data_IF_281181399902
#
_entry.id   IF_281181399902
#
_cell.length_a   1.000
_cell.length_b   1.000
_cell.length_c   1.000
_cell.angle_alpha   90.00
_cell.angle_beta   90.00
_cell.angle_gamma   90.00
#
_symmetry.space_group_name_H-M   'P 1'
#
loop_
_entity.id
_entity.type
_entity.pdbx_description
1 polymer ?
#
# COMPACT_ATOMS: atom_id res chain seq x y z
N UNK A 1 2.92 18.94 -3.72
CA UNK A 1 2.56 19.22 -5.30
C UNK A 1 2.79 21.02 -4.97
N UNK A 2 3.06 21.34 -5.43
CA UNK A 2 3.14 23.27 -5.58
C UNK A 2 2.35 23.73 -6.99
N UNK A 3 1.25 24.65 -6.56
CA UNK A 3 0.29 24.73 -7.65
C UNK A 3 0.39 26.49 -7.57
N UNK A 4 0.98 27.40 -8.31
CA UNK A 4 0.65 28.33 -9.00
C UNK A 4 -0.55 28.31 -9.75
N UNK A 5 -1.33 29.53 -9.33
CA UNK A 5 -2.33 29.81 -10.22
C UNK A 5 -2.85 31.33 -10.04
N UNK A 6 -2.72 32.25 -11.05
CA UNK A 6 -3.02 32.81 -12.05
C UNK A 6 -3.84 33.33 -12.49
N UNK A 7 -4.73 34.61 -12.41
CA UNK A 7 -5.88 35.01 -12.78
C UNK A 7 -5.88 36.87 -13.18
N UNK A 8 -6.04 37.13 -14.34
CA UNK A 8 -6.24 38.26 -15.03
C UNK A 8 -8.00 38.89 -14.52
N UNK A 9 -7.80 40.37 -14.67
CA UNK A 9 -8.82 40.99 -14.34
C UNK A 9 -9.81 41.17 -15.55
N UNK A 10 -11.12 41.31 -15.44
CA UNK A 10 -11.82 42.00 -16.79
C UNK A 10 -11.61 42.71 -17.32
N UNK A 11 -10.78 44.31 -17.35
CA UNK A 11 -10.64 45.31 -17.41
C UNK A 11 -9.62 46.05 -17.87
N UNK A 12 -8.39 45.06 -17.72
CA UNK A 12 -7.01 45.57 -18.47
C UNK A 12 -6.59 44.74 -19.97
N UNK A 13 -6.58 44.51 -20.78
CA UNK A 13 -6.22 44.22 -21.58
C UNK A 13 -4.09 44.11 -22.06
N UNK A 14 -3.72 44.70 -21.32
CA UNK A 14 -2.19 44.19 -20.90
C UNK A 14 -1.68 43.90 -19.65
N UNK A 15 -1.21 42.84 -19.56
CA UNK A 15 -0.48 42.65 -18.16
C UNK A 15 0.04 40.85 -18.31
N UNK A 16 1.42 40.61 -17.56
CA UNK A 16 2.02 39.30 -18.09
C UNK A 16 1.99 39.27 -16.48
N UNK A 17 2.24 37.82 -16.22
CA UNK A 17 2.66 37.15 -14.86
C UNK A 17 3.63 36.18 -15.68
N UNK A 18 4.65 36.02 -14.54
CA UNK A 18 5.98 35.44 -14.75
C UNK A 18 6.29 35.23 -13.50
N UNK A 19 6.83 33.65 -13.77
CA UNK A 19 7.41 33.14 -12.35
C UNK A 19 8.90 33.25 -13.02
N UNK A 20 9.55 33.49 -11.74
CA UNK A 20 11.22 33.33 -11.93
C UNK A 20 12.02 32.68 -10.39
N UNK A 21 12.96 31.83 -10.65
CA UNK A 21 13.62 31.38 -9.57
C UNK A 21 12.90 30.24 -8.27
N UNK A 22 12.57 29.43 -8.61
CA UNK A 22 11.60 28.35 -7.93
C UNK A 22 12.83 27.68 -7.76
N UNK A 23 12.46 27.86 -6.02
CA UNK A 23 13.83 27.05 -5.04
C UNK A 23 12.95 26.12 -3.76
N UNK A 24 13.18 25.36 -3.64
CA UNK A 24 12.22 23.99 -2.90
C UNK A 24 13.57 23.83 -1.46
N UNK A 25 13.61 24.61 -0.49
CA UNK A 25 14.14 25.33 0.69
C UNK A 25 13.45 23.53 1.17
N UNK A 26 14.15 23.00 1.84
CA UNK A 26 14.25 21.83 2.74
C UNK A 26 13.25 20.71 2.23
N UNK A 27 12.61 20.53 1.05
CA UNK A 27 12.09 19.72 0.27
C UNK A 27 12.82 18.48 -0.21
N UNK A 28 14.14 18.77 -0.17
CA UNK A 28 14.77 17.64 -1.28
C UNK A 28 15.13 16.18 -0.30
N UNK A 29 15.27 15.08 -1.17
CA UNK A 29 15.99 13.93 -0.28
C UNK A 29 16.79 14.35 0.47
N UNK A 30 16.78 13.58 1.62
CA UNK A 30 18.28 13.34 2.84
C UNK A 30 18.73 14.01 2.15
N UNK A 31 20.54 14.38 2.13
CA UNK A 31 21.71 14.19 1.77
C UNK A 31 22.49 13.17 2.26
N UNK A 32 23.53 12.92 1.21
CA UNK A 32 24.11 11.48 1.80
C UNK A 32 25.03 11.68 3.49
N UNK A 33 25.09 10.61 4.04
CA UNK A 33 25.77 10.74 5.22
C UNK A 33 26.75 9.56 5.46
N UNK A 34 27.96 9.99 6.31
CA UNK A 34 28.80 8.66 6.41
C UNK A 34 28.66 7.74 7.48
N UNK A 35 27.54 8.17 8.22
CA UNK A 35 27.35 6.91 9.09
C UNK A 35 25.67 7.60 9.29
N UNK A 36 24.77 6.70 9.88
CA UNK A 36 23.81 6.72 10.32
C UNK A 36 23.12 6.43 11.58
N UNK A 37 23.13 7.71 12.66
CA UNK A 37 22.31 7.46 13.93
C UNK A 37 21.60 5.90 14.07
N UNK A 38 21.61 5.72 15.75
CA UNK A 38 20.86 3.90 16.06
C UNK A 38 19.38 4.17 15.36
N UNK A 39 18.50 4.72 14.92
CA UNK A 39 17.14 5.53 14.94
C UNK A 39 17.09 5.75 13.42
N UNK A 40 18.19 5.30 12.53
CA UNK A 40 17.85 5.85 11.00
C UNK A 40 18.31 4.76 10.27
N UNK A 41 17.40 4.31 9.65
CA UNK A 41 18.18 3.55 8.13
C UNK A 41 19.15 4.52 7.09
N UNK A 42 19.68 3.33 6.79
CA UNK A 42 20.80 3.69 5.63
C UNK A 42 20.48 3.45 4.74
N UNK A 43 20.15 4.52 3.29
CA UNK A 43 19.67 4.32 2.65
C UNK A 43 20.94 3.59 1.18
N UNK A 44 20.35 3.38 0.23
CA UNK A 44 21.37 2.89 -0.80
C UNK A 44 22.35 3.60 -1.08
N UNK A 45 21.45 4.63 -1.37
CA UNK A 45 21.76 6.00 -2.34
C UNK A 45 23.19 6.85 -0.91
N UNK A 46 22.91 6.34 0.02
CA UNK A 46 24.09 6.88 1.26
C UNK A 46 23.05 8.16 2.10
N UNK A 47 21.93 7.95 2.14
CA UNK A 47 21.19 8.88 2.52
C UNK A 47 20.49 8.66 4.07
N UNK A 48 20.22 8.82 5.10
CA UNK A 48 19.62 9.00 6.06
C UNK A 48 18.27 9.00 6.15
N UNK A 49 17.56 8.22 6.88
CA UNK A 49 15.82 8.01 6.84
C UNK A 49 15.35 7.43 8.31
N UNK A 50 14.53 8.43 8.84
CA UNK A 50 14.36 8.13 10.41
C UNK A 50 13.45 6.44 10.39
N UNK A 51 14.18 5.52 11.20
CA UNK A 51 12.79 4.47 11.26
C UNK A 51 11.89 4.50 11.20
N UNK A 52 11.01 5.55 12.01
CA UNK A 52 9.23 6.02 11.99
C UNK A 52 8.93 5.96 10.05
N UNK A 53 9.73 6.55 9.20
CA UNK A 53 8.86 6.63 7.95
C UNK A 53 9.92 5.37 6.88
N UNK A 54 10.13 3.99 7.88
CA UNK A 54 10.25 2.89 7.16
C UNK A 54 8.73 2.20 6.75
N UNK A 55 8.54 1.75 5.43
CA UNK A 55 7.64 1.42 5.15
C UNK A 55 6.34 1.89 5.15
N UNK A 56 5.88 3.23 4.78
CA UNK A 56 4.72 3.98 5.23
C UNK A 56 4.45 4.75 3.83
N UNK A 57 5.10 4.24 2.42
CA UNK A 57 4.79 4.29 1.37
C UNK A 57 5.31 5.64 0.34
N UNK A 58 6.38 6.31 1.84
CA UNK A 58 6.46 7.39 0.70
C UNK A 58 8.53 7.45 0.45
N UNK A 59 8.37 7.31 -0.17
CA UNK A 59 10.14 7.15 -1.06
C UNK A 59 10.84 8.50 -0.40
N UNK A 60 11.25 7.98 1.01
CA UNK A 60 12.27 9.30 1.73
C UNK A 60 13.81 9.10 1.26
N UNK A 61 13.91 8.08 0.69
CA UNK A 61 15.93 7.74 0.36
C UNK A 61 15.26 8.29 -0.80
N UNK A 62 14.69 8.13 -2.02
CA UNK A 62 14.81 8.85 -3.05
C UNK A 62 15.39 7.17 -4.28
N UNK A 63 15.54 6.28 -3.60
CA UNK A 63 15.93 4.71 -4.36
C UNK A 63 14.56 3.80 -3.85
N UNK A 64 13.84 4.46 -3.20
CA UNK A 64 12.67 3.13 -2.44
C UNK A 64 13.15 1.94 -1.67
N UNK A 65 14.52 2.36 -1.32
CA UNK A 65 15.43 1.25 -0.03
C UNK A 65 14.62 1.30 1.23
N UNK A 66 13.89 2.13 1.86
CA UNK A 66 13.11 2.38 2.93
C UNK A 66 11.46 1.73 2.97
N UNK A 67 11.21 1.25 1.18
CA UNK A 67 9.77 0.93 1.43
C UNK A 67 10.45 -0.75 1.13
N UNK A 68 11.32 -1.35 0.95
CA UNK A 68 11.53 -2.45 0.60
C UNK A 68 11.80 -3.49 1.91
N UNK A 69 11.51 -4.51 2.11
CA UNK A 69 11.22 -5.47 2.81
C UNK A 69 10.29 -5.07 4.19
N UNK A 70 9.02 -4.48 3.54
CA UNK A 70 8.19 -4.60 4.43
C UNK A 70 7.42 -5.39 4.63
N UNK A 71 7.69 -7.03 4.93
CA UNK A 71 7.03 -7.90 5.57
C UNK A 71 6.45 -8.35 7.02
N UNK A 72 7.24 -7.40 7.63
CA UNK A 72 6.38 -7.18 9.29
C UNK A 72 5.79 -5.73 9.73
N UNK A 73 5.62 -4.99 8.26
CA UNK A 73 4.40 -3.61 8.32
C UNK A 73 3.37 -4.86 8.04
N UNK A 74 2.27 -3.65 8.46
CA UNK A 74 1.34 -3.93 8.17
C UNK A 74 0.91 -2.46 7.69
N UNK A 75 0.08 -2.86 6.32
CA UNK A 75 0.06 -1.62 5.48
C UNK A 75 -1.23 -1.63 4.62
N UNK A 76 -2.19 -0.66 3.65
CA UNK A 76 -2.86 -0.98 2.71
C UNK A 76 -2.34 0.40 1.83
N UNK A 77 -2.20 0.22 0.69
CA UNK A 77 -2.13 1.00 -0.39
C UNK A 77 -3.28 1.28 -1.20
N UNK A 78 -4.05 0.53 -1.11
CA UNK A 78 -5.43 0.50 -1.57
C UNK A 78 -5.40 0.13 -3.56
N UNK A 79 -4.01 -0.73 -3.89
CA UNK A 79 -4.01 -0.47 -5.36
C UNK A 79 -4.96 -2.19 -5.55
N UNK A 80 -4.97 -2.75 -4.64
CA UNK A 80 -5.48 -4.31 -4.24
C UNK A 80 -6.96 -4.21 -4.00
N UNK A 81 -7.83 -3.20 -3.44
CA UNK A 81 -8.55 -2.95 -2.79
C UNK A 81 -8.94 -2.68 -1.25
N UNK A 82 -9.56 -3.15 -0.69
CA UNK A 82 -9.32 -2.64 0.59
C UNK A 82 -8.34 -3.64 1.58
N UNK A 83 -7.65 -4.23 1.12
CA UNK A 83 -6.74 -5.16 2.09
C UNK A 83 -7.34 -5.97 3.24
N UNK A 84 -7.14 -5.75 3.97
CA UNK A 84 -7.92 -6.37 5.36
C UNK A 84 -8.99 -5.35 6.32
N UNK A 85 -9.00 -3.65 5.67
CA UNK A 85 -9.97 -2.86 6.07
C UNK A 85 -11.39 -3.80 5.64
N UNK A 86 -12.14 -3.42 6.91
CA UNK A 86 -13.98 -3.68 6.23
C UNK A 86 -14.83 -2.31 6.73
N UNK A 87 -16.00 -2.23 5.92
CA UNK A 87 -16.73 -0.99 5.77
C UNK A 87 -18.01 -1.56 6.43
N UNK A 88 -17.94 -0.53 7.40
CA UNK A 88 -19.28 -0.66 8.13
C UNK A 88 -20.63 0.09 7.94
N UNK A 89 -21.39 -1.00 6.89
CA UNK A 89 -22.67 0.21 6.21
C UNK A 89 -23.44 -0.06 6.79
N UNK A 90 -24.72 0.84 7.95
CA UNK A 90 -26.09 1.06 7.82
C UNK A 90 -26.78 1.70 7.00
N UNK A 91 -28.55 1.31 6.85
CA UNK A 91 -29.26 1.86 5.85
C UNK A 91 -29.03 3.53 5.75
N UNK A 92 -28.85 3.91 6.47
CA UNK A 92 -28.25 5.71 6.87
C UNK A 92 -26.88 5.79 6.80
N UNK A 93 -26.27 4.97 6.62
CA UNK A 93 -24.55 5.56 6.10
C UNK A 93 -24.09 5.30 5.20
N UNK A 94 -22.80 6.47 4.63
CA UNK A 94 -22.50 6.21 3.01
C UNK A 94 -21.25 5.09 2.96
N UNK A 95 -21.04 4.80 2.28
CA UNK A 95 -19.57 3.54 1.94
C UNK A 95 -18.75 4.52 1.19
N UNK A 96 -16.88 4.16 1.43
CA UNK A 96 -15.83 4.25 1.27
C UNK A 96 -16.13 3.73 -0.22
N UNK A 97 -15.84 4.43 -1.05
CA UNK A 97 -15.16 4.42 -2.76
C UNK A 97 -14.15 3.94 -3.07
N UNK A 98 -13.58 2.52 -3.58
CA UNK A 98 -12.44 2.67 -3.96
C UNK A 98 -12.42 2.21 -5.19
N UNK A 99 -11.62 3.47 -5.89
CA UNK A 99 -11.37 3.66 -7.14
C UNK A 99 -10.10 4.60 -7.96
N UNK A 100 -9.86 4.36 -9.33
CA UNK A 100 -8.89 4.81 -9.68
C UNK A 100 -9.23 6.73 -9.60
N UNK A 101 -8.23 7.41 -10.33
CA UNK A 101 -8.45 8.88 -10.05
C UNK A 101 -9.12 9.12 -11.52
N UNK A 102 -8.31 9.28 -12.50
CA UNK A 102 -9.05 9.30 -13.75
C UNK A 102 -10.37 8.52 -14.37
N UNK A 103 -11.11 7.55 -13.81
CA UNK A 103 -12.04 7.32 -13.26
C UNK A 103 -13.31 8.41 -13.19
N UNK A 104 -12.95 9.21 -11.66
CA UNK A 104 -13.66 10.20 -11.28
C UNK A 104 -12.78 11.63 -12.22
N UNK A 105 -11.79 12.18 -12.29
CA UNK A 105 -11.94 13.47 -13.37
C UNK A 105 -12.82 13.81 -13.95
N UNK A 106 -13.54 12.64 -14.78
CA UNK A 106 -14.20 12.85 -16.03
C UNK A 106 -15.38 13.55 -15.17
N UNK A 107 -15.81 13.55 -14.49
CA UNK A 107 -17.19 14.10 -13.52
C UNK A 107 -17.16 15.08 -12.74
N UNK A 108 -16.04 15.44 -12.57
CA UNK A 108 -15.14 16.54 -11.29
C UNK A 108 -13.72 17.20 -11.32
N UNK A 109 -13.75 17.73 -12.03
CA UNK A 109 -12.16 18.22 -12.94
C UNK A 109 -11.00 19.23 -11.94
N UNK A 110 -12.30 19.26 -10.55
CA UNK A 110 -11.20 20.47 -9.41
C UNK A 110 -11.56 19.74 -8.16
N UNK A 111 -12.05 18.70 -8.13
CA UNK A 111 -12.42 18.34 -7.02
C UNK A 111 -11.62 16.91 -6.01
N UNK A 112 -10.85 16.38 -5.03
CA UNK A 112 -10.36 15.04 -5.33
C UNK A 112 -9.09 15.28 -5.72
N UNK A 113 -8.18 14.25 -5.58
CA UNK A 113 -7.21 14.44 -6.28
C UNK A 113 -6.78 14.38 -7.20
N UNK A 114 -5.88 14.06 -8.22
CA UNK A 114 -5.82 13.64 -9.55
C UNK A 114 -4.60 12.54 -9.84
N UNK A 115 -4.58 12.08 -8.67
CA UNK A 115 -3.61 11.24 -8.96
C UNK A 115 -3.42 10.63 -7.61
N UNK A 116 -3.39 8.90 -7.16
CA UNK A 116 -3.06 8.37 -5.84
C UNK A 116 -1.54 8.86 -5.62
N UNK A 117 -1.79 8.51 -4.18
CA UNK A 117 -0.48 8.67 -3.61
C UNK A 117 0.64 7.82 -3.52
N UNK A 118 0.58 6.58 -4.04
CA UNK A 118 1.61 4.99 -3.88
C UNK A 118 2.98 5.62 -4.89
N UNK A 119 2.19 5.78 -5.92
CA UNK A 119 2.75 5.80 -7.31
C UNK A 119 2.68 7.41 -7.75
N UNK A 120 2.01 8.01 -7.40
CA UNK A 120 1.55 9.21 -7.92
C UNK A 120 1.05 9.08 -9.56
N UNK A 121 -0.03 8.11 -10.07
CA UNK A 121 -0.84 7.89 -11.47
C UNK A 121 -1.54 8.27 -11.02
N UNK A 122 -2.85 8.60 -12.75
CA UNK A 122 -3.84 8.62 -12.77
C UNK A 122 -4.60 7.42 -12.69
N UNK A 123 -3.54 6.56 -13.07
CA UNK A 123 -4.45 5.03 -12.74
C UNK A 123 -4.45 4.18 -11.24
N UNK A 124 -3.27 4.60 -10.66
CA UNK A 124 -3.51 4.06 -9.43
C UNK A 124 -4.95 4.12 -8.97
N UNK A 125 -5.04 3.65 -7.14
CA UNK A 125 -6.10 3.68 -6.75
C UNK A 125 -5.72 4.14 -5.32
N UNK A 126 -6.88 4.59 -4.95
CA UNK A 126 -7.42 4.59 -3.62
C UNK A 126 -8.69 5.02 -2.86
N UNK A 127 -9.12 4.86 -1.80
CA UNK A 127 -10.50 5.03 -1.22
C UNK A 127 -10.95 6.59 -0.75
N UNK A 128 -12.21 6.95 -1.24
CA UNK A 128 -12.75 8.48 -1.22
C UNK A 128 -14.18 8.49 -0.55
N UNK A 129 -14.59 9.62 0.26
CA UNK A 129 -15.81 9.42 0.39
C UNK A 129 -16.39 10.93 -0.44
N UNK A 130 -17.28 10.13 -1.45
CA UNK A 130 -17.65 11.51 -2.13
C UNK A 130 -19.22 12.42 -1.31
N UNK A 131 -18.39 13.57 -0.99
CA UNK A 131 -19.34 14.37 -0.04
C UNK A 131 -20.40 15.45 -0.95
N UNK A 132 -19.95 15.14 -2.64
CA UNK A 132 -21.27 15.99 -3.35
C UNK A 132 -22.34 15.40 -3.54
N UNK A 133 -23.06 16.35 -3.14
CA UNK A 133 -24.76 16.25 -2.97
C UNK A 133 -24.80 15.32 -1.61
N UNK A 134 -24.38 15.18 -0.67
CA UNK A 134 -24.92 14.25 0.05
C UNK A 134 -25.30 15.35 1.19
N UNK A 135 -25.99 14.63 1.87
CA UNK A 135 -26.88 15.54 3.27
C UNK A 135 -25.75 15.91 4.22
N UNK A 136 -25.54 17.37 5.06
CA UNK A 136 -24.55 17.30 5.67
C UNK A 136 -25.33 16.30 6.96
N UNK A 137 -23.38 15.98 7.73
CA UNK A 137 -23.73 15.03 8.65
C UNK A 137 -23.78 13.17 8.65
N UNK A 138 -23.78 12.90 7.17
CA UNK A 138 -23.89 11.34 7.00
C UNK A 138 -22.09 10.79 7.10
N UNK A 139 -22.16 10.06 7.47
CA UNK A 139 -20.82 9.53 7.60
C UNK A 139 -20.50 8.19 6.76
N UNK A 140 -19.55 7.92 7.02
CA UNK A 140 -18.60 6.33 6.59
C UNK A 140 -17.66 6.13 7.27
N UNK A 141 -17.97 4.82 8.02
CA UNK A 141 -16.81 4.39 8.79
C UNK A 141 -15.85 3.02 7.63
N UNK A 142 -14.47 3.08 7.60
CA UNK A 142 -13.36 2.42 7.74
C UNK A 142 -12.66 1.59 8.92
N UNK A 143 -13.35 0.33 8.68
CA UNK A 143 -12.50 -0.52 10.23
C UNK A 143 -11.21 -1.21 10.11
N UNK A 144 -9.81 -1.17 11.13
CA UNK A 144 -9.05 -2.03 10.79
C UNK A 144 -9.78 -3.57 11.17
N UNK A 145 -8.03 -4.50 11.02
CA UNK A 145 -8.61 -5.47 11.43
C UNK A 145 -8.39 -5.50 13.26
N UNK A 146 -8.61 -6.15 13.49
CA UNK A 146 -7.98 -6.38 15.20
C UNK A 146 -6.93 -6.10 15.66
N UNK A 147 -6.19 -5.10 16.42
CA UNK A 147 -4.49 -4.77 16.93
C UNK A 147 -4.26 -4.81 18.28
N UNK A 148 -3.01 -5.13 18.44
CA UNK A 148 -2.74 -4.96 20.28
C UNK A 148 -0.96 -4.35 20.03
N UNK A 149 -1.34 -3.55 20.75
CA UNK A 149 0.21 -3.06 21.26
C UNK A 149 0.49 -3.44 22.33
N UNK A 150 2.07 -3.65 22.85
CA UNK A 150 2.36 -3.96 23.94
C UNK A 150 2.86 -2.82 24.90
N UNK A 151 3.55 -1.76 23.88
CA UNK A 151 3.98 -0.82 24.83
C UNK A 151 3.46 0.66 24.57
N UNK A 152 2.72 1.87 25.11
CA UNK A 152 2.09 2.73 25.25
C UNK A 152 2.99 3.83 24.36
N UNK A 153 2.52 4.81 23.66
CA UNK A 153 3.16 5.13 22.14
C UNK A 153 4.07 4.74 21.25
N UNK A 154 4.54 3.32 21.74
CA UNK A 154 4.62 2.48 20.35
C UNK A 154 4.06 2.71 19.26
N UNK A 155 2.84 2.15 19.37
CA UNK A 155 2.52 2.00 17.94
C UNK A 155 1.57 3.24 17.34
N UNK A 156 1.70 3.39 16.28
CA UNK A 156 1.50 4.43 15.43
C UNK A 156 0.49 4.48 14.28
N UNK A 157 -0.52 4.54 13.81
CA UNK A 157 -1.36 4.45 12.78
C UNK A 157 -0.67 5.75 12.09
N UNK A 158 0.06 5.40 10.52
CA UNK A 158 0.01 6.57 9.78
C UNK A 158 -0.75 6.26 8.53
N UNK A 159 -0.99 7.46 7.63
CA UNK A 159 -2.10 7.45 6.73
C UNK A 159 -1.81 9.20 6.04
N UNK A 160 -2.17 8.63 4.36
CA UNK A 160 -2.14 10.18 4.02
C UNK A 160 -3.64 10.37 3.49
N UNK A 161 -4.02 11.72 3.23
CA UNK A 161 -4.91 11.66 3.24
C UNK A 161 -5.46 13.54 2.23
N UNK A 162 -6.54 13.64 1.66
CA UNK A 162 -6.64 14.90 0.83
C UNK A 162 -8.04 15.04 0.98
N UNK A 163 -7.92 16.77 1.19
CA UNK A 163 -9.29 17.54 1.63
C UNK A 163 -9.03 18.92 0.83
N UNK A 164 -9.61 18.83 0.03
CA UNK A 164 -9.75 20.03 -1.21
C UNK A 164 -11.23 20.80 -1.74
N UNK A 165 -11.93 21.51 -1.15
CA UNK A 165 -12.98 21.86 -1.10
C UNK A 165 -13.89 22.67 -0.09
N UNK A 166 -14.26 23.74 -0.35
CA UNK A 166 -15.43 24.28 0.48
C UNK A 166 -16.13 23.24 0.88
N UNK A 167 -16.11 23.96 2.86
CA UNK A 167 -16.86 22.95 3.25
C UNK A 167 -17.13 21.25 3.03
N UNK A 168 -15.79 20.53 3.01
CA UNK A 168 -15.98 19.22 2.66
C UNK A 168 -16.38 18.11 3.40
N UNK A 169 -16.18 18.90 4.71
CA UNK A 169 -16.57 18.01 6.15
C UNK A 169 -15.45 17.88 6.81
N UNK A 170 -15.21 16.34 7.90
CA UNK A 170 -14.04 15.98 8.78
C UNK A 170 -13.80 14.95 8.65
N UNK A 171 -12.72 14.68 8.86
CA UNK A 171 -12.07 13.32 8.56
C UNK A 171 -11.57 12.85 10.16
N UNK A 172 -11.49 11.38 11.21
CA UNK A 172 -11.60 11.44 12.31
C UNK A 172 -11.09 10.25 12.12
N UNK A 173 -10.65 10.18 13.03
CA UNK A 173 -10.11 8.48 13.68
C UNK A 173 -10.36 7.93 15.06
N UNK A 174 -10.83 7.27 15.64
CA UNK A 174 -11.09 6.41 17.02
C UNK A 174 -10.57 5.10 16.84
N UNK A 175 -10.55 4.75 18.41
CA UNK A 175 -10.71 3.33 18.48
C UNK A 175 -11.57 3.32 19.21
N UNK A 176 -11.63 1.67 19.69
CA UNK A 176 -12.54 0.81 20.43
C UNK A 176 -11.73 -0.69 20.88
N UNK A 177 -12.43 -0.94 22.16
CA UNK A 177 -11.33 -2.51 22.15
C UNK A 177 -12.32 -3.07 21.32
N UNK A 178 -11.72 -4.46 20.87
CA UNK A 178 -12.50 -4.93 19.95
C UNK A 178 -13.82 -5.70 20.82
N UNK A 179 -14.75 -5.97 19.81
CA UNK A 179 -15.70 -6.77 19.79
C UNK A 179 -16.84 -6.05 20.57
N UNK A 180 -16.68 -4.79 21.60
CA UNK A 180 -17.73 -3.70 22.21
C UNK A 180 -17.13 -2.54 22.69
N UNK A 181 -16.22 -2.17 22.51
CA UNK A 181 -15.35 -0.85 22.99
C UNK A 181 -16.68 0.26 22.72
N UNK A 182 -16.74 1.33 23.45
CA UNK A 182 -16.91 2.59 23.57
C UNK A 182 -15.83 3.34 22.19
N UNK A 183 -15.86 4.17 21.10
CA UNK A 183 -15.69 4.63 19.91
C UNK A 183 -14.78 5.42 21.20
N UNK A 184 -13.38 5.70 21.31
CA UNK A 184 -12.20 7.17 21.73
C UNK A 184 -12.47 7.70 20.46
N UNK A 185 -12.00 9.08 20.46
CA UNK A 185 -11.28 9.43 19.58
C UNK A 185 -10.30 9.90 19.81
N UNK A 186 -9.10 10.02 18.97
CA UNK A 186 -7.62 9.72 18.35
C UNK A 186 -7.06 11.10 17.70
N UNK A 187 -8.03 11.13 16.66
CA UNK A 187 -7.54 12.48 15.95
C UNK A 187 -8.95 12.85 15.08
N UNK A 188 -8.81 14.43 14.74
CA UNK A 188 -9.42 14.95 13.89
C UNK A 188 -9.13 16.05 12.85
N UNK A 189 -9.64 16.32 11.85
CA UNK A 189 -9.52 17.17 11.19
C UNK A 189 -10.65 17.55 9.93
N UNK A 190 -10.72 18.96 10.30
CA UNK A 190 -11.86 19.35 9.89
C UNK A 190 -11.77 20.92 8.63
N UNK A 191 -13.03 20.74 7.64
CA UNK A 191 -12.52 21.73 6.35
C UNK A 191 -11.25 21.26 5.19
N UNK A 192 -11.44 22.66 4.68
CA UNK A 192 -10.18 22.21 3.72
C UNK A 192 -9.13 21.93 3.93
N UNK A 193 -7.98 21.41 3.42
CA UNK A 193 -6.07 21.63 4.18
C UNK A 193 -5.36 21.96 2.63
N UNK A 194 -6.10 21.76 1.28
CA UNK A 194 -5.69 22.32 0.30
C UNK A 194 -5.57 20.99 -0.99
N UNK A 195 -5.19 21.01 -2.15
CA UNK A 195 -5.14 20.59 -3.49
C UNK A 195 -3.53 19.50 -2.73
N UNK A 196 -3.04 18.36 -2.08
CA UNK A 196 -1.87 18.09 -1.86
C UNK A 196 -2.79 17.15 -0.60
N UNK A 197 -1.88 16.04 -1.06
CA UNK A 197 -1.78 14.70 0.39
C UNK A 197 -1.00 15.08 1.53
N UNK A 198 -1.64 14.83 2.71
CA UNK A 198 -1.03 14.59 4.10
C UNK A 198 -0.81 13.85 4.67
N UNK A 199 0.26 13.64 5.17
CA UNK A 199 0.73 12.60 6.23
C UNK A 199 0.50 12.92 7.10
N UNK A 200 -0.09 11.60 8.16
CA UNK A 200 -0.52 11.70 9.62
C UNK A 200 -0.07 10.56 10.34
N UNK A 201 0.24 11.26 11.74
CA UNK A 201 0.20 10.43 12.67
C UNK A 201 -0.58 10.05 13.55
N UNK A 202 -1.27 8.74 14.07
CA UNK A 202 -1.84 8.91 15.04
C UNK A 202 -1.55 7.77 16.07
N UNK A 203 -1.33 7.93 17.63
CA UNK A 203 -0.97 7.55 18.69
C UNK A 203 -2.12 6.46 18.94
N UNK A 204 -1.83 5.16 19.14
CA UNK A 204 -2.58 4.05 19.27
C UNK A 204 -2.34 3.46 20.84
N UNK A 205 -3.40 3.25 21.23
CA UNK A 205 -3.58 2.22 22.60
C UNK A 205 -2.55 1.34 23.06
N UNK A 206 -2.24 1.30 24.33
CA UNK A 206 -1.62 -0.11 24.21
C UNK A 206 -2.62 -1.25 25.63
N UNK A 207 -1.98 -2.79 25.30
CA UNK A 207 -2.69 -2.98 26.62
C UNK A 207 -3.54 -4.35 26.55
N UNK A 208 -4.83 -3.50 25.76
CA UNK A 208 -6.32 -4.52 24.75
C UNK A 208 -6.05 -4.36 23.77
N UNK A 209 -6.79 -5.80 22.90
CA UNK A 209 -6.84 -5.51 21.46
C UNK A 209 -7.75 -4.63 21.09
N UNK A 210 -7.44 -3.56 20.16
CA UNK A 210 -8.36 -2.82 19.93
C UNK A 210 -8.27 -2.61 18.48
N UNK A 211 -9.56 -2.22 18.10
CA UNK A 211 -9.80 -1.32 16.68
C UNK A 211 -9.84 -0.19 16.15
N UNK A 212 -8.83 0.16 15.07
CA UNK A 212 -9.23 1.54 14.50
C UNK A 212 -9.93 1.69 13.40
N UNK A 213 -10.89 3.03 13.29
CA UNK A 213 -11.97 3.25 12.91
C UNK A 213 -11.65 4.51 12.16
N UNK A 214 -11.96 4.65 11.17
CA UNK A 214 -11.58 6.04 9.94
C UNK A 214 -13.30 6.34 9.64
N UNK A 215 -13.72 7.19 10.18
CA UNK A 215 -15.15 8.26 9.97
C UNK A 215 -14.59 9.66 9.02
N UNK A 216 -15.22 9.65 7.86
CA UNK A 216 -15.50 10.12 7.27
C UNK A 216 -16.93 11.34 7.37
N UNK A 217 -16.98 12.24 7.41
CA UNK A 217 -18.54 12.80 8.12
C UNK A 217 -18.36 14.01 6.50
N UNK A 218 -19.57 13.66 5.71
CA UNK A 218 -19.86 14.88 4.90
C UNK A 218 -20.35 16.35 5.66
N UNK A 219 -19.64 17.43 5.14
CA UNK A 219 -20.00 18.91 4.98
C UNK A 219 -21.49 19.05 4.66
N UNK A 220 -21.29 20.52 4.50
CA UNK A 220 -22.66 21.46 3.50
C UNK A 220 -21.73 22.05 2.57
N UNK A 221 -20.95 21.35 1.56
CA UNK A 221 -19.96 21.68 0.81
C UNK A 221 -20.97 21.19 -0.50
N UNK A 222 -21.23 21.77 -1.76
CA UNK A 222 -21.95 20.92 -2.76
C UNK A 222 -20.55 20.48 -3.22
N UNK A 223 -19.44 20.28 -3.92
CA UNK A 223 -18.68 19.71 -4.30
C UNK A 223 -17.33 19.42 -3.51
N UNK A 224 -16.52 18.06 -3.57
CA UNK A 224 -15.48 17.31 -2.49
C UNK A 224 -15.45 16.19 -2.62
N UNK A 225 -14.40 15.86 -2.64
CA UNK A 225 -13.97 14.24 -2.14
C UNK A 225 -12.91 14.36 -0.89
N UNK A 226 -13.22 13.50 0.20
CA UNK A 226 -12.35 13.08 0.94
C UNK A 226 -11.45 11.68 1.13
N UNK A 227 -10.60 12.03 0.40
CA UNK A 227 -9.75 11.07 -0.04
C UNK A 227 -8.49 10.11 0.60
N UNK A 228 -8.61 9.07 1.22
CA UNK A 228 -7.57 8.80 1.56
C UNK A 228 -6.73 7.46 1.14
N UNK A 229 -5.28 7.78 1.39
CA UNK A 229 -4.25 6.90 0.92
C UNK A 229 -3.41 6.21 1.68
N UNK A 230 -2.44 5.00 1.37
CA UNK A 230 -1.17 4.63 2.01
C UNK A 230 -1.55 4.49 3.49
N UNK A 231 -2.44 3.71 4.22
CA UNK A 231 -2.30 3.33 5.84
C UNK A 231 -1.22 2.16 6.00
N UNK A 232 -0.61 2.73 6.87
CA UNK A 232 0.61 2.01 6.99
C UNK A 232 0.44 1.86 9.16
N UNK A 233 1.10 0.90 9.85
CA UNK A 233 1.21 1.60 11.01
C UNK A 233 2.63 0.91 11.56
N UNK A 234 3.27 1.32 12.79
CA UNK A 234 4.47 0.89 13.08
C UNK A 234 4.61 -0.50 13.32
N UNK A 235 6.22 -0.75 13.42
CA UNK A 235 6.20 -2.29 13.89
C UNK A 235 5.55 -2.91 15.07
N UNK A 236 5.62 -1.86 16.38
CA UNK A 236 5.37 -2.12 17.14
C UNK A 236 3.70 -2.70 17.58
N UNK A 237 2.68 -2.09 16.08
CA UNK A 237 1.50 -2.99 16.04
C UNK A 237 1.56 -4.05 15.60
N UNK A 238 0.31 -5.14 16.02
CA UNK A 238 0.69 -6.82 16.02
C UNK A 238 -0.76 -6.84 15.62
N UNK A 239 -1.34 -7.55 14.43
CA UNK A 239 -2.63 -8.59 14.12
C UNK A 239 -2.56 -9.23 15.71
N UNK A 240 -4.21 -9.09 16.38
CA UNK A 240 -4.80 -9.71 17.09
C UNK A 240 -5.43 -10.93 16.39
N UNK A 241 -5.30 -11.98 16.57
CA UNK A 241 -5.37 -13.19 15.96
C UNK A 241 -6.94 -14.03 16.88
N UNK A 242 -7.56 -13.33 17.51
CA UNK A 242 -8.40 -13.91 18.92
C UNK A 242 -7.65 -15.34 19.75
N UNK A 243 -6.76 -15.73 19.85
CA UNK A 243 -5.86 -16.32 20.31
C UNK A 243 -5.27 -15.39 21.57
N UNK A 244 -5.93 -15.75 22.82
CA UNK A 244 -5.10 -15.27 24.28
C UNK A 244 -3.78 -15.96 24.71
N UNK A 245 -2.76 -14.90 23.97
CA UNK A 245 -1.97 -15.29 24.90
C UNK A 245 -1.29 -15.42 26.17
N UNK A 246 -1.86 -16.45 26.55
CA UNK A 246 -1.02 -16.45 28.32
C UNK A 246 0.11 -17.11 28.14
N UNK A 247 0.95 -15.96 28.73
CA UNK A 247 2.12 -16.46 28.98
C UNK A 247 2.05 -17.43 30.05
N UNK A 248 2.37 -18.74 29.89
CA UNK A 248 3.05 -19.89 31.13
C UNK A 248 3.93 -20.43 31.10
N UNK A 249 5.35 -19.63 31.01
CA UNK A 249 6.15 -21.27 31.30
C UNK A 249 5.86 -21.94 31.59
N UNK A 250 5.56 -23.73 31.16
CA UNK A 250 5.58 -24.49 31.77
C UNK A 250 5.64 -25.28 31.09
N UNK A 251 6.79 -26.52 31.42
CA UNK A 251 7.82 -27.35 31.06
C UNK A 251 6.94 -28.88 30.93
N UNK A 252 6.95 -29.37 29.86
CA UNK A 252 6.84 -30.90 29.50
C UNK A 252 5.35 -31.86 29.22
N UNK A 253 5.36 -33.07 28.46
CA UNK A 253 6.11 -33.61 27.57
C UNK A 253 5.31 -33.88 26.55
N UNK A 254 5.15 -34.45 25.05
CA UNK A 254 4.86 -35.18 24.26
C UNK A 254 3.78 -35.89 24.07
N UNK A 255 3.04 -35.76 22.56
CA UNK A 255 2.83 -36.89 22.15
C UNK A 255 2.40 -36.85 20.95
N UNK A 256 2.54 -37.40 20.01
CA UNK A 256 3.41 -36.87 18.39
C UNK A 256 2.01 -37.93 17.73
N UNK A 257 1.51 -37.19 16.70
CA UNK A 257 1.19 -37.82 15.33
C UNK A 257 1.26 -37.12 13.86
N UNK A 258 2.09 -37.78 13.41
CA UNK A 258 2.44 -37.25 11.46
C UNK A 258 3.25 -36.26 11.20
N UNK A 259 4.26 -36.25 10.04
CA UNK A 259 4.62 -35.77 10.28
C UNK A 259 5.27 -35.04 8.95
N UNK A 260 5.72 -33.86 9.52
CA UNK A 260 5.89 -32.60 8.24
C UNK A 260 7.14 -31.96 8.88
N UNK A 261 7.93 -31.47 7.63
CA UNK A 261 9.37 -31.11 7.82
C UNK A 261 9.23 -30.02 8.99
N UNK A 262 10.49 -29.84 9.84
CA UNK A 262 11.01 -29.00 10.60
C UNK A 262 11.07 -27.45 9.73
N UNK A 263 10.94 -25.93 10.36
CA UNK A 263 10.73 -24.77 10.04
C UNK A 263 12.07 -24.58 9.60
N UNK A 264 12.35 -24.54 8.29
CA UNK A 264 13.01 -24.03 7.45
C UNK A 264 13.43 -25.66 6.35
N UNK A 265 12.38 -26.60 5.97
CA UNK A 265 12.29 -27.26 5.21
C UNK A 265 11.05 -27.72 4.45
N UNK A 266 11.18 -28.03 3.40
CA UNK A 266 9.92 -28.23 2.34
C UNK A 266 10.11 -29.74 1.84
N UNK A 267 9.15 -30.00 1.70
CA UNK A 267 8.78 -31.69 1.32
C UNK A 267 8.44 -31.84 -0.04
N UNK A 268 9.39 -32.83 -0.17
CA UNK A 268 9.37 -33.57 -1.24
C UNK A 268 7.68 -33.65 -2.27
N UNK A 269 7.37 -33.62 -3.30
CA UNK A 269 6.02 -33.58 -4.11
C UNK A 269 5.30 -34.85 -4.03
N UNK A 270 6.15 -36.07 -4.01
CA UNK A 270 5.75 -37.82 -4.36
C UNK A 270 6.63 -38.05 -3.60
N UNK A 271 7.52 -38.32 -2.67
CA UNK A 271 8.21 -39.13 -2.02
C UNK A 271 7.83 -38.58 -0.41
N UNK A 272 6.63 -39.32 0.16
CA UNK A 272 6.24 -38.99 1.75
C UNK A 272 7.59 -39.06 2.48
N UNK A 273 7.85 -38.31 3.27
CA UNK A 273 8.73 -37.81 4.52
C UNK A 273 10.38 -37.84 3.81
N UNK A 274 10.15 -36.81 3.00
CA UNK A 274 11.31 -36.51 2.25
C UNK A 274 11.39 -34.94 2.28
N UNK A 275 12.28 -34.61 3.73
CA UNK A 275 12.52 -32.91 3.89
C UNK A 275 13.62 -32.60 3.15
N UNK A 276 13.93 -31.82 2.36
CA UNK A 276 14.91 -30.60 2.24
C UNK A 276 15.36 -29.39 2.82
N UNK A 277 15.79 -28.72 2.93
CA UNK A 277 16.15 -27.73 3.63
C UNK A 277 15.38 -26.29 2.75
N UNK A 278 14.95 -24.92 2.40
CA UNK A 278 14.73 -24.67 1.71
C UNK A 278 15.23 -23.72 0.99
N UNK A 279 16.30 -23.38 0.99
CA UNK A 279 17.52 -23.05 0.09
C UNK A 279 17.93 -23.89 -1.05
N UNK A 280 17.26 -25.38 -0.80
CA UNK A 280 17.52 -25.89 -1.71
C UNK A 280 16.33 -26.13 -2.98
N UNK A 281 15.38 -25.37 -2.79
CA UNK A 281 14.56 -25.30 -3.71
C UNK A 281 14.80 -24.06 -4.39
N UNK A 282 15.17 -24.71 -5.68
CA UNK A 282 15.07 -23.76 -7.23
C UNK A 282 16.56 -23.50 -6.87
N UNK A 283 17.48 -24.32 -6.36
CA UNK A 283 19.21 -23.98 -6.78
C UNK A 283 19.66 -24.74 -7.92
N UNK A 284 19.35 -25.72 -8.56
CA UNK A 284 18.92 -25.84 -9.64
C UNK A 284 19.89 -27.42 -9.55
N UNK A 285 20.04 -27.93 -8.28
CA UNK A 285 20.04 -29.26 -8.07
C UNK A 285 19.31 -30.08 -7.65
N UNK A 286 19.21 -31.16 -8.21
CA UNK A 286 18.10 -32.03 -7.85
C UNK A 286 18.25 -32.82 -6.21
N UNK A 287 18.01 -31.94 -5.44
CA UNK A 287 17.94 -32.64 -3.77
C UNK A 287 16.59 -33.72 -3.36
N UNK A 288 15.52 -33.23 -4.14
CA UNK A 288 14.62 -34.12 -4.34
C UNK A 288 14.64 -35.37 -5.03
N UNK A 289 14.46 -36.45 -4.51
CA UNK A 289 14.67 -37.94 -5.73
C UNK A 289 13.59 -37.85 -6.62
N UNK A 290 12.78 -36.73 -6.43
CA UNK A 290 11.51 -36.96 -7.72
C UNK A 290 12.09 -35.35 -8.49
N UNK A 291 12.69 -35.34 -8.03
CA UNK A 291 13.52 -33.34 -8.70
C UNK A 291 12.14 -32.66 -8.53
N UNK A 292 11.24 -32.89 -8.09
CA UNK A 292 10.16 -31.96 -7.51
C UNK A 292 10.27 -30.42 -7.28
N UNK A 293 11.78 -30.16 -6.30
CA UNK A 293 12.65 -28.95 -5.81
C UNK A 293 12.52 -27.89 -7.07
N UNK A 294 12.87 -28.60 -7.83
CA UNK A 294 13.96 -27.71 -9.50
C UNK A 294 12.13 -27.66 -10.23
N UNK A 295 11.55 -28.19 -10.13
CA UNK A 295 10.32 -28.35 -11.42
C UNK A 295 9.28 -27.14 -11.73
N UNK A 296 9.28 -26.20 -10.77
CA UNK A 296 8.48 -24.62 -10.34
C UNK A 296 9.75 -23.29 -10.79
N UNK A 297 10.79 -23.50 -10.87
CA UNK A 297 12.02 -22.68 -10.46
C UNK A 297 11.87 -21.93 -12.09
N UNK A 298 11.74 -20.55 -11.96
CA UNK A 298 12.84 -19.69 -13.24
C UNK A 298 13.34 -20.20 -14.10
N UNK A 299 13.86 -20.41 -14.99
CA UNK A 299 13.71 -19.25 -16.26
C UNK A 299 12.70 -19.87 -17.28
N UNK A 300 12.45 -19.05 -17.68
CA UNK A 300 11.32 -19.51 -19.32
C UNK A 300 11.94 -18.74 -20.23
N UNK A 301 12.12 -19.80 -21.50
CA UNK A 301 12.63 -19.24 -22.47
C UNK A 301 11.73 -19.49 -24.02
N UNK A 302 10.67 -19.57 -23.46
CA UNK A 302 9.44 -19.61 -24.29
C UNK A 302 9.65 -20.83 -25.45
N UNK A 303 10.44 -21.71 -25.48
CA UNK A 303 10.53 -22.29 -26.51
C UNK A 303 10.02 -24.02 -27.07
N UNK A 304 9.05 -23.76 -25.61
CA UNK A 304 8.01 -25.33 -25.74
C UNK A 304 7.02 -24.98 -24.95
N UNK A 305 6.97 -23.51 -23.99
CA UNK A 305 5.04 -23.26 -24.04
C UNK A 305 5.58 -21.60 -22.81
N UNK A 306 4.65 -21.20 -22.92
CA UNK A 306 4.54 -19.79 -22.26
C UNK A 306 5.03 -19.72 -20.48
N UNK A 307 5.58 -20.98 -19.87
CA UNK A 307 5.90 -21.43 -18.85
C UNK A 307 4.88 -20.59 -18.15
N UNK A 308 3.53 -20.76 -17.99
CA UNK A 308 2.83 -20.44 -16.88
C UNK A 308 2.42 -18.48 -17.09
N UNK A 309 2.81 -17.89 -17.95
CA UNK A 309 2.71 -16.19 -18.92
C UNK A 309 1.61 -16.31 -19.68
N UNK A 310 0.57 -15.57 -18.83
CA UNK A 310 -0.55 -15.57 -19.83
C UNK A 310 -0.70 -13.75 -20.26
N UNK A 311 -1.43 -13.45 -21.60
CA UNK A 311 -1.20 -12.40 -22.17
C UNK A 311 -3.22 -11.70 -21.38
N UNK A 312 -2.69 -10.80 -20.68
CA UNK A 312 -3.65 -9.85 -20.35
C UNK A 312 -3.97 -8.67 -21.30
N UNK A 313 -3.79 -8.60 -22.29
CA UNK A 313 -3.90 -7.42 -23.55
C UNK A 313 -5.16 -6.71 -23.35
N UNK A 314 -5.91 -5.49 -23.72
CA UNK A 314 -6.66 -5.30 -23.68
C UNK A 314 -7.45 -4.41 -25.26
N UNK A 315 -8.00 -4.42 -25.96
CA UNK A 315 -7.98 -4.09 -27.82
C UNK A 315 -7.79 -4.95 -28.44
N UNK A 316 -7.81 -4.18 -29.85
CA UNK A 316 -7.92 -5.19 -31.22
C UNK A 316 -6.13 -6.04 -31.26
N UNK A 317 -5.30 -5.77 -30.49
CA UNK A 317 -4.17 -6.32 -30.22
C UNK A 317 -3.73 -7.38 -29.19
N UNK A 318 -3.41 -8.48 -29.22
CA UNK A 318 -2.94 -9.78 -28.35
C UNK A 318 -1.43 -10.23 -28.57
N UNK A 319 -0.72 -10.57 -27.71
CA UNK A 319 0.07 -11.25 -27.65
C UNK A 319 -0.04 -12.73 -27.82
N UNK A 320 0.94 -13.47 -28.96
CA UNK A 320 0.94 -14.87 -29.43
C UNK A 320 1.92 -15.22 -29.37
N UNK A 321 2.59 -16.56 -28.32
CA UNK A 321 3.39 -17.05 -28.85
C UNK A 321 3.82 -17.99 -30.17
N UNK A 322 4.79 -17.34 -31.13
CA UNK A 322 5.01 -18.23 -32.01
C UNK A 322 6.72 -18.19 -32.35
N UNK A 323 7.32 -18.91 -33.95
CA UNK A 323 8.62 -19.38 -34.34
C UNK A 323 8.73 -18.30 -35.07
N UNK A 324 9.85 -17.71 -35.09
CA UNK A 324 10.78 -16.61 -35.49
C UNK A 324 10.19 -16.22 -36.99
N UNK A 325 10.45 -17.68 -37.89
CA UNK A 325 10.34 -17.30 -39.08
C UNK A 325 9.01 -16.77 -39.37
N UNK A 326 7.74 -17.04 -38.86
CA UNK A 326 6.68 -16.68 -39.34
C UNK A 326 6.32 -15.26 -38.99
N UNK A 327 7.22 -14.33 -38.33
CA UNK A 327 6.98 -12.94 -38.35
C UNK A 327 8.17 -12.56 -39.16
N UNK A 328 7.99 -11.25 -40.37
CA UNK A 328 8.94 -10.15 -40.68
C UNK A 328 10.34 -10.19 -40.06
N UNK A 329 9.89 -9.67 -38.82
CA UNK A 329 11.06 -9.58 -38.13
C UNK A 329 10.36 -9.28 -36.74
N UNK A 330 11.33 -9.54 -35.61
CA UNK A 330 12.47 -10.00 -35.70
C UNK A 330 12.76 -12.01 -36.09
N UNK A 331 12.97 -12.12 -37.48
CA UNK A 331 12.87 -13.45 -38.24
C UNK A 331 13.88 -14.51 -37.49
N UNK A 332 14.78 -14.40 -36.43
CA UNK A 332 15.79 -15.15 -35.58
C UNK A 332 15.45 -14.80 -34.06
N UNK A 333 14.92 -16.03 -33.66
CA UNK A 333 14.89 -16.20 -32.32
C UNK A 333 16.52 -15.61 -31.23
N UNK A 334 16.55 -14.59 -30.34
CA UNK A 334 17.13 -14.41 -29.72
C UNK A 334 18.15 -15.02 -29.19
N UNK A 335 17.36 -16.40 -28.20
CA UNK A 335 17.96 -16.91 -27.55
C UNK A 335 18.63 -18.36 -28.13
N UNK A 336 18.28 -18.99 -29.16
CA UNK A 336 18.82 -19.71 -29.96
C UNK A 336 19.76 -19.57 -30.95
N UNK A 337 19.28 -17.94 -31.42
CA UNK A 337 20.04 -17.44 -32.73
C UNK A 337 19.60 -17.91 -33.99
N UNK A 338 18.66 -18.82 -33.92
CA UNK A 338 17.99 -19.56 -35.53
C UNK A 338 16.48 -19.00 -35.40
N UNK A 339 15.83 -19.67 -36.68
CA UNK A 339 14.66 -18.82 -37.62
C UNK A 339 13.69 -19.49 -36.88
N UNK A 340 14.07 -20.50 -35.99
CA UNK A 340 12.85 -21.82 -35.75
C UNK A 340 12.40 -21.47 -34.17
N UNK A 341 13.34 -21.05 -33.23
CA UNK A 341 13.47 -21.37 -32.09
C UNK A 341 14.45 -22.30 -31.54
#
# INVERSE_FOLDING_TARGET
QVKFTASHGFQSMEGDIALDDIEFAHCGLPEPKLSCSTNELQCQRGSCVSLDRLCDFSDDCGDQTDEKHCEHYMGCDFENGLCNWEQEVDEDDLSWTHNSPSNIFNLLPDTGSKRDHTWNLDTGFYVYLDTSFSKEGRKAWLKSPALYASSENACKLRFFYHMHGKNIGSLKVYTRVFNDGTLMERWTRSGEVGNYFVRTEVILPAGQPFQVIIEGVVGNGLLGFIVLDDISFTPDCHMFDGFAVTESLQSAPLFLTTPFCLQGEALCKNSSNICISEDKICDFVGDCPDGSDETHCGTCSFETSACGWNDVSRGHYKWRLEMANISATPGIDHTLGTSYG
#
